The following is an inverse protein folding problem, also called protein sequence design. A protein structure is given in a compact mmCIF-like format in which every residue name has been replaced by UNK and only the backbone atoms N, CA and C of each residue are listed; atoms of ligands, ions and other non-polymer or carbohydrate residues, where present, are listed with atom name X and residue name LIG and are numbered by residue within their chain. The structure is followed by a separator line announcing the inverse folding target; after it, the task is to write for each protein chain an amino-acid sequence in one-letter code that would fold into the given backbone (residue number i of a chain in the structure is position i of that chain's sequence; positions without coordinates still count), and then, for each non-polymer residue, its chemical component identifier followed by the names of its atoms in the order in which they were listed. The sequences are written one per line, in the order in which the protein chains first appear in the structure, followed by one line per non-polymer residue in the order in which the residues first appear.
data_IF_629408352826
#
_entry.id   IF_629408352826
#
_cell.length_a   1.000
_cell.length_b   1.000
_cell.length_c   1.000
_cell.angle_alpha   90.00
_cell.angle_beta   90.00
_cell.angle_gamma   90.00
#
_symmetry.space_group_name_H-M   'P 1'
#
loop_
_entity.id
_entity.type
_entity.pdbx_description
1 polymer ?
#
# COMPACT_ATOMS: atom_id res chain seq x y z
N UNK A 1 10.67 -12.21 19.59
CA UNK A 1 10.63 -10.60 19.10
C UNK A 1 10.22 -9.61 19.62
N UNK A 2 10.71 -8.82 20.45
CA UNK A 2 9.71 -7.49 21.01
C UNK A 2 8.69 -6.59 20.38
N UNK A 3 7.54 -6.67 20.93
CA UNK A 3 6.95 -5.69 20.11
C UNK A 3 7.66 -4.04 19.29
N UNK A 4 8.10 -3.73 20.12
CA UNK A 4 9.04 -2.34 19.80
C UNK A 4 10.40 -2.67 18.73
N UNK A 5 10.84 -3.59 18.61
CA UNK A 5 12.06 -4.33 17.37
C UNK A 5 11.19 -4.03 16.16
N UNK A 6 9.77 -4.35 16.08
CA UNK A 6 9.02 -5.16 14.65
C UNK A 6 8.51 -3.47 14.45
N UNK A 7 8.07 -2.82 15.63
CA UNK A 7 7.70 -1.32 14.78
C UNK A 7 8.90 -0.34 14.74
N UNK A 8 9.59 -0.58 14.51
CA UNK A 8 10.81 -0.10 14.07
C UNK A 8 11.36 -0.46 12.78
N UNK A 9 11.30 -1.58 12.79
CA UNK A 9 11.38 -2.69 11.26
C UNK A 9 10.67 -1.85 10.21
N UNK A 10 8.94 -1.89 10.66
CA UNK A 10 7.97 -1.25 9.66
C UNK A 10 8.08 0.15 9.75
N UNK A 11 8.41 0.64 10.80
CA UNK A 11 9.35 2.66 10.41
C UNK A 11 10.15 2.51 9.39
N UNK A 12 11.05 2.21 9.32
CA UNK A 12 12.39 2.09 8.54
C UNK A 12 12.08 0.92 7.15
N UNK A 13 11.09 0.10 6.87
CA UNK A 13 10.84 0.06 5.95
C UNK A 13 10.07 1.30 4.69
N UNK A 14 9.08 1.67 5.24
CA UNK A 14 8.11 2.82 5.19
C UNK A 14 9.11 3.74 4.76
N UNK A 15 9.61 4.70 5.47
CA UNK A 15 10.54 5.54 5.39
C UNK A 15 11.44 5.42 4.22
N UNK A 16 11.78 4.21 3.78
CA UNK A 16 13.14 3.62 2.65
C UNK A 16 12.32 4.06 1.68
N UNK A 17 10.90 3.14 1.85
CA UNK A 17 9.98 2.98 0.32
C UNK A 17 9.44 4.70 0.04
N UNK A 18 8.97 5.44 1.14
CA UNK A 18 8.39 6.78 0.38
C UNK A 18 9.94 7.58 0.28
N UNK A 19 10.86 7.29 0.39
CA UNK A 19 11.94 8.26 0.01
C UNK A 19 12.52 7.39 -1.14
N UNK A 20 13.00 6.27 -1.52
CA UNK A 20 13.33 5.58 -2.64
C UNK A 20 12.33 5.01 -3.98
N UNK A 21 10.88 5.05 -3.47
CA UNK A 21 9.88 4.55 -4.41
C UNK A 21 10.53 2.81 -4.47
N UNK A 22 11.27 2.17 -4.17
CA UNK A 22 11.68 0.29 -3.89
C UNK A 22 10.77 0.04 -2.91
N UNK A 23 10.32 -1.22 -3.31
CA UNK A 23 9.21 -2.10 -3.24
C UNK A 23 9.84 -3.84 -2.70
N UNK A 24 10.63 -3.82 -2.05
CA UNK A 24 10.99 -5.21 -1.83
C UNK A 24 10.01 -5.92 -1.18
N UNK A 25 9.82 -6.88 -2.18
CA UNK A 25 8.55 -8.03 -2.03
C UNK A 25 8.72 -8.61 -0.57
N UNK A 26 9.95 -9.23 -0.89
CA UNK A 26 10.26 -10.47 0.28
C UNK A 26 10.07 -9.49 1.89
N UNK A 27 10.88 -8.57 1.81
CA UNK A 27 10.51 -7.86 2.64
C UNK A 27 9.01 -6.79 3.83
N UNK A 28 8.37 -6.58 2.52
CA UNK A 28 7.13 -5.79 2.49
C UNK A 28 6.11 -7.18 3.29
N UNK A 29 6.04 -8.62 2.58
CA UNK A 29 5.51 -9.65 2.85
C UNK A 29 5.84 -10.30 4.05
N UNK A 30 7.19 -10.17 4.50
CA UNK A 30 7.84 -10.62 5.28
C UNK A 30 7.34 -9.71 6.51
N UNK A 31 7.21 -8.77 6.70
CA UNK A 31 6.74 -7.75 7.87
C UNK A 31 5.60 -7.81 8.25
N UNK A 32 4.61 -8.02 6.85
CA UNK A 32 3.09 -7.63 7.14
C UNK A 32 2.64 -9.24 7.67
N UNK A 33 3.36 -10.15 7.43
CA UNK A 33 2.60 -11.57 7.94
C UNK A 33 3.54 -11.38 9.46
N UNK A 34 4.23 -11.14 9.94
CA UNK A 34 4.59 -10.90 11.23
C UNK A 34 3.84 -9.86 12.65
N UNK A 35 3.45 -8.53 11.54
CA UNK A 35 2.51 -7.69 11.99
C UNK A 35 0.88 -8.10 12.55
N UNK A 36 0.55 -8.13 11.33
CA UNK A 36 -1.04 -9.08 11.30
C UNK A 36 -1.03 -10.31 11.48
N UNK A 37 -0.15 -11.09 11.86
CA UNK A 37 -0.28 -13.01 11.98
C UNK A 37 -0.63 -13.67 11.32
N UNK A 38 -0.72 -13.08 10.02
CA UNK A 38 -0.95 -13.78 8.28
C UNK A 38 0.25 -14.58 7.95
N UNK A 39 0.11 -15.42 6.82
CA UNK A 39 0.52 -16.25 5.79
C UNK A 39 0.29 -15.78 4.44
N UNK A 40 0.24 -14.54 4.08
CA UNK A 40 0.18 -14.33 2.77
C UNK A 40 1.14 -14.73 1.91
N UNK A 41 1.52 -15.03 0.62
CA UNK A 41 2.29 -15.67 -0.03
C UNK A 41 2.52 -14.29 -1.19
N UNK A 42 3.77 -14.14 -0.93
CA UNK A 42 4.33 -13.09 -1.80
C UNK A 42 4.09 -12.43 -3.22
N UNK A 43 3.68 -11.45 -3.29
CA UNK A 43 3.20 -11.13 -4.82
C UNK A 43 3.93 -10.57 -5.71
N UNK A 44 3.95 -10.28 -6.93
CA UNK A 44 5.52 -9.25 -7.47
C UNK A 44 4.13 -8.41 -8.28
N UNK A 45 3.13 -7.90 -8.24
CA UNK A 45 1.65 -7.01 -8.63
C UNK A 45 2.32 -5.67 -7.49
N UNK A 46 3.05 -4.66 -8.19
CA UNK A 46 3.35 -3.43 -7.55
C UNK A 46 2.08 -2.27 -6.93
N UNK A 47 1.13 -3.07 -7.47
CA UNK A 47 -0.19 -2.29 -6.98
C UNK A 47 -0.31 -2.94 -5.32
N UNK A 48 -0.11 -4.49 -5.53
CA UNK A 48 -0.18 -5.51 -3.60
C UNK A 48 0.52 -5.09 -3.44
N UNK A 49 2.03 -4.77 -3.63
CA UNK A 49 3.05 -3.82 -2.46
C UNK A 49 2.63 -2.51 -1.98
N UNK A 50 2.46 -1.75 -3.01
CA UNK A 50 2.38 -0.43 -2.74
C UNK A 50 0.89 -0.47 -1.33
N UNK A 51 0.23 -1.56 -1.98
CA UNK A 51 -1.19 -1.45 -0.59
C UNK A 51 -0.75 -2.10 0.42
N UNK A 52 -0.02 -2.89 0.75
CA UNK A 52 0.52 -3.29 1.92
C UNK A 52 1.08 -2.60 2.71
N UNK A 53 2.46 -1.40 1.99
CA UNK A 53 3.19 -0.60 2.56
C UNK A 53 2.17 0.34 3.15
N UNK A 54 0.92 0.73 2.52
CA UNK A 54 0.16 1.52 3.32
C UNK A 54 -0.97 1.12 4.47
N UNK A 55 -1.16 -0.16 4.44
CA UNK A 55 -1.29 -1.07 5.29
C UNK A 55 -0.72 -0.99 6.83
N UNK A 56 0.62 -1.34 6.85
CA UNK A 56 1.78 -0.84 7.30
C UNK A 56 1.76 0.34 8.02
N UNK A 57 1.87 1.60 7.00
CA UNK A 57 1.81 2.80 7.54
C UNK A 57 0.76 3.36 8.24
N UNK A 58 -0.20 2.27 8.23
CA UNK A 58 -2.05 2.51 8.99
C UNK A 58 -1.49 1.97 10.04
N UNK A 59 -1.41 0.47 10.63
CA UNK A 59 -0.86 0.11 11.46
C UNK A 59 -0.23 1.00 12.47
N UNK A 60 1.40 1.74 12.42
CA UNK A 60 1.76 2.52 12.93
C UNK A 60 1.15 3.20 13.64
N UNK A 61 0.49 3.88 12.40
CA UNK A 61 -0.31 5.34 12.85
C UNK A 61 -1.28 4.58 14.17
N UNK A 62 -2.16 3.79 13.69
CA UNK A 62 -3.05 3.12 15.14
C UNK A 62 -2.33 2.90 16.45
N UNK A 63 -1.00 2.34 16.22
CA UNK A 63 -0.65 2.29 17.48
C UNK A 63 0.42 3.22 17.71
N UNK A 64 0.24 4.45 17.63
CA UNK A 64 0.45 5.70 18.25
C UNK A 64 -0.40 6.61 18.36
N UNK A 65 -1.92 6.47 18.48
CA UNK A 65 -3.27 6.81 18.55
C UNK A 65 -4.02 6.63 19.81
N UNK A 66 -2.54 5.96 20.54
CA UNK A 66 -3.45 5.58 22.27
C UNK A 66 -2.23 7.39 22.72
N UNK A 67 -1.93 7.98 22.19
CA UNK A 67 -1.07 9.22 22.39
C UNK A 67 -1.22 10.23 21.22
N UNK A 68 -1.61 10.81 20.20
CA UNK A 68 -2.24 12.13 19.50
C UNK A 68 -2.30 11.71 18.36
N UNK A 69 -3.68 12.35 18.14
CA UNK A 69 -3.84 12.56 17.08
C UNK A 69 -3.04 13.08 15.71
N UNK A 70 -2.87 12.87 14.13
CA UNK A 70 -2.26 13.81 13.59
C UNK A 70 -3.18 13.45 11.99
N UNK A 71 -4.50 14.25 11.66
CA UNK A 71 -4.50 14.81 10.33
C UNK A 71 -3.68 14.53 9.66
N UNK A 72 -4.10 14.00 8.01
CA UNK A 72 -4.29 14.82 7.14
C UNK A 72 -5.17 13.56 5.74
N UNK A 73 -6.34 13.87 5.22
CA UNK A 73 -6.50 14.03 4.18
C UNK A 73 -5.68 13.97 3.03
N UNK A 74 -5.94 12.85 1.94
CA UNK A 74 -6.28 12.71 0.25
C UNK A 74 -5.55 14.14 -0.59
N UNK A 75 -4.74 13.52 -1.86
CA UNK A 75 -5.47 13.36 -3.12
C UNK A 75 -5.50 12.28 -4.15
N UNK A 76 -6.15 11.80 -4.65
CA UNK A 76 -6.28 11.30 -5.92
C UNK A 76 -5.27 10.58 -6.75
N UNK A 77 -5.80 9.40 -7.13
CA UNK A 77 -5.41 9.00 -8.81
C UNK A 77 -6.34 8.26 -9.14
N UNK A 78 -7.53 7.96 -9.59
CA UNK A 78 -8.00 7.12 -10.81
C UNK A 78 -8.41 8.17 -11.35
N UNK A 79 -8.36 7.53 -12.63
CA UNK A 79 -8.52 6.39 -13.73
C UNK A 79 -7.74 5.96 -14.92
N UNK A 80 -7.49 5.12 -14.94
CA UNK A 80 -6.50 4.36 -16.52
C UNK A 80 -7.87 4.09 -17.30
N UNK A 81 -7.54 4.78 -18.13
CA UNK A 81 -8.79 4.12 -19.56
C UNK A 81 -8.21 2.95 -20.22
N UNK A 82 -9.06 2.55 -20.50
CA UNK A 82 -9.38 1.36 -21.90
C UNK A 82 -10.94 1.04 -21.94
N UNK A 83 -11.25 0.92 -23.16
CA UNK A 83 -11.12 0.90 -24.40
C UNK A 83 -12.20 1.61 -25.48
N UNK A 84 -11.44 1.84 -26.56
CA UNK A 84 -11.55 1.91 -28.40
C UNK A 84 -13.23 2.08 -28.82
N UNK A 85 -13.41 3.15 -29.26
CA UNK A 85 -14.41 3.47 -30.52
C UNK A 85 -15.14 2.21 -31.34
N UNK A 86 -16.32 2.35 -31.10
CA UNK A 86 -16.61 2.11 -32.77
C UNK A 86 -17.94 2.98 -33.10
N UNK A 87 -17.83 3.59 -34.10
CA UNK A 87 -18.67 4.90 -34.80
C UNK A 87 -18.85 3.68 -35.80
N UNK A 88 -20.38 3.64 -35.66
CA UNK A 88 -20.91 3.67 -37.48
C UNK A 88 -21.94 3.95 -37.71
N UNK A 89 -22.27 4.91 -38.69
CA UNK A 89 -23.57 5.63 -39.23
C UNK A 89 -24.25 5.07 -40.24
N UNK A 90 -25.37 4.88 -40.66
CA UNK A 90 -26.05 5.09 -41.62
C UNK A 90 -27.56 4.98 -41.54
N UNK A 91 -28.38 6.27 -41.57
CA UNK A 91 -29.31 6.55 -42.11
C UNK A 91 -30.61 6.48 -42.86
N UNK A 92 -31.32 6.53 -41.94
CA UNK A 92 -32.89 6.69 -43.22
C UNK A 92 -33.25 5.80 -43.89
N UNK A 93 -34.41 5.14 -44.38
CA UNK A 93 -35.78 5.31 -45.11
C UNK A 93 -36.92 5.07 -44.83
#
# INVERSE_FOLDING_TARGET
MTNLALRSEVEALVREVEKTHRYSMSRIYGLYNRVFGTNETPQSCASCLIRKVRELKNWLAKSSDNESVADRETPALQPASAKTAKKHLKKDK
#
